data_IF_431195824035
#
_entry.id   IF_431195824035
#
_cell.length_a   1.000
_cell.length_b   1.000
_cell.length_c   1.000
_cell.angle_alpha   90.00
_cell.angle_beta   90.00
_cell.angle_gamma   90.00
#
_symmetry.space_group_name_H-M   'P 1'
#
loop_
_entity.id
_entity.type
_entity.pdbx_description
1 polymer ?
#
# COMPACT_ATOMS: atom_id res chain seq x y z
N UNK A 1 0.76 12.85 33.56
CA UNK A 1 1.56 13.49 32.36
C UNK A 1 1.18 12.09 31.46
N UNK A 2 0.36 12.25 30.41
CA UNK A 2 -0.69 11.08 29.96
C UNK A 2 0.55 10.33 29.28
N UNK A 3 0.88 9.05 29.46
CA UNK A 3 1.79 8.72 28.49
C UNK A 3 0.96 7.40 28.03
N UNK A 4 0.27 7.48 27.37
CA UNK A 4 -0.87 6.48 26.26
C UNK A 4 -0.45 7.21 24.72
N UNK A 5 0.63 7.15 24.26
CA UNK A 5 1.00 7.11 22.75
C UNK A 5 0.19 5.73 22.30
N UNK A 6 -0.56 5.99 21.04
CA UNK A 6 -0.59 4.31 21.03
C UNK A 6 0.11 3.86 20.23
N UNK A 7 0.89 2.76 21.09
CA UNK A 7 1.79 1.63 20.46
C UNK A 7 1.54 0.91 19.62
N UNK A 8 -0.08 0.76 19.43
CA UNK A 8 -0.37 -0.46 18.03
C UNK A 8 -0.88 -0.03 16.94
N UNK A 9 -0.38 0.84 16.31
CA UNK A 9 -0.96 1.26 14.78
C UNK A 9 0.42 1.10 14.24
N UNK A 10 -0.04 -0.20 13.05
CA UNK A 10 0.49 -1.40 12.16
C UNK A 10 1.42 -0.37 11.09
N UNK A 11 0.88 0.73 10.98
CA UNK A 11 1.19 1.74 10.23
C UNK A 11 1.89 3.05 10.96
N UNK A 12 2.71 3.08 12.03
CA UNK A 12 2.71 4.21 12.40
C UNK A 12 4.65 4.06 11.67
N UNK A 13 4.80 5.28 11.02
CA UNK A 13 5.96 5.54 10.93
C UNK A 13 6.65 5.01 9.05
N UNK A 14 5.35 4.42 8.80
CA UNK A 14 4.83 3.57 7.59
C UNK A 14 4.84 4.35 6.07
N UNK A 15 5.53 4.70 4.99
CA UNK A 15 5.21 5.68 3.95
C UNK A 15 4.07 4.43 2.91
N UNK A 16 3.80 5.37 1.92
CA UNK A 16 3.16 4.88 1.19
C UNK A 16 3.77 3.78 -0.04
N UNK A 17 4.75 4.34 0.31
CA UNK A 17 6.12 3.59 -0.81
C UNK A 17 6.54 2.36 0.21
N UNK A 18 6.98 2.20 1.22
CA UNK A 18 7.04 1.55 2.21
C UNK A 18 5.94 0.34 1.73
N UNK A 19 4.82 0.39 2.29
CA UNK A 19 3.64 0.05 2.36
C UNK A 19 3.10 -1.14 0.94
N UNK A 20 3.67 0.00 -0.20
CA UNK A 20 3.29 -0.35 -1.91
C UNK A 20 4.09 -1.43 -1.90
N UNK A 21 6.11 -1.15 -1.37
CA UNK A 21 7.03 -1.93 -1.94
C UNK A 21 6.56 -3.16 -0.57
N UNK A 22 6.63 -3.58 0.27
CA UNK A 22 6.09 -4.47 0.80
C UNK A 22 5.28 -5.72 -0.01
N UNK A 23 3.93 -4.85 -0.45
CA UNK A 23 3.13 -5.65 -0.78
C UNK A 23 3.54 -6.10 -2.58
N UNK A 24 3.89 -5.53 -3.15
CA UNK A 24 5.25 -5.76 -4.19
C UNK A 24 5.66 -6.64 -4.29
N UNK A 25 6.68 -6.58 -3.24
CA UNK A 25 8.30 -7.37 -3.01
C UNK A 25 7.21 -9.40 -2.06
N UNK A 26 5.71 -9.05 -1.47
CA UNK A 26 5.01 -10.13 -1.38
C UNK A 26 4.29 -10.81 -2.17
N UNK A 27 3.45 -10.21 -3.17
CA UNK A 27 2.25 -10.58 -4.05
C UNK A 27 3.08 -10.63 -5.70
N UNK A 28 3.65 -9.44 -5.76
CA UNK A 28 4.33 -9.26 -7.07
C UNK A 28 3.15 -8.53 -7.66
N UNK A 29 3.54 -7.83 -8.76
CA UNK A 29 2.44 -6.94 -9.61
C UNK A 29 1.65 -7.37 -9.99
N UNK A 30 1.06 -8.56 -10.52
CA UNK A 30 0.00 -9.18 -10.98
C UNK A 30 -0.75 -9.18 -10.08
N UNK A 31 -0.47 -10.22 -8.94
CA UNK A 31 -1.78 -10.48 -7.86
C UNK A 31 -1.89 -8.72 -7.35
N UNK A 32 -1.14 -8.20 -6.96
CA UNK A 32 -1.81 -6.68 -7.08
C UNK A 32 -2.64 -6.09 -7.55
N UNK A 33 -2.46 -6.23 -9.28
CA UNK A 33 -3.29 -5.85 -10.15
C UNK A 33 -5.09 -6.94 -9.98
N UNK A 34 -4.48 -8.21 -9.61
CA UNK A 34 -6.57 -8.63 -9.02
C UNK A 34 -6.56 -8.24 -7.97
N UNK A 35 -6.04 -8.14 -6.98
CA UNK A 35 -6.75 -7.85 -5.52
C UNK A 35 -7.06 -6.22 -5.40
N UNK A 36 -6.03 -5.63 -5.94
CA UNK A 36 -6.47 -4.18 -6.17
C UNK A 36 -7.89 -3.61 -6.92
N UNK A 37 -7.47 -4.53 -8.29
CA UNK A 37 -8.35 -4.22 -9.52
C UNK A 37 -7.92 -2.45 -10.21
N UNK A 38 -6.85 -2.43 -10.10
CA UNK A 38 -5.57 -1.48 -10.44
C UNK A 38 -5.40 -1.58 -11.96
N UNK A 39 -5.60 -0.98 -13.51
CA UNK A 39 -4.99 -1.33 -14.09
C UNK A 39 -3.60 -0.61 -14.17
N UNK A 40 -3.11 0.63 -13.90
CA UNK A 40 -1.67 0.62 -13.27
C UNK A 40 -0.54 -0.23 -13.30
N UNK A 41 -1.24 -1.59 -12.54
CA UNK A 41 -0.29 -2.52 -12.17
C UNK A 41 -0.14 -3.63 -13.78
N UNK A 42 -1.02 -3.29 -14.48
CA UNK A 42 -1.35 -4.24 -15.62
C UNK A 42 0.16 -4.13 -16.94
N UNK A 43 -0.12 -2.58 -16.57
CA UNK A 43 0.35 -2.20 -17.88
C UNK A 43 1.83 -1.70 -17.41
N UNK A 44 2.92 -1.90 -17.71
CA UNK A 44 4.23 -1.67 -17.21
C UNK A 44 4.25 -1.16 -15.59
N UNK A 45 4.04 -1.91 -14.32
CA UNK A 45 4.26 -1.48 -13.26
C UNK A 45 5.23 -0.85 -12.75
N UNK A 46 5.57 0.14 -12.63
CA UNK A 46 6.80 0.66 -11.79
C UNK A 46 6.86 1.77 -10.75
N UNK A 47 7.44 1.78 -9.35
CA UNK A 47 7.03 1.99 -8.23
C UNK A 47 6.74 3.32 -8.52
N UNK A 48 7.41 4.01 -8.85
CA UNK A 48 7.27 5.72 -9.21
C UNK A 48 6.02 6.11 -10.14
N UNK A 49 5.91 5.58 -11.30
CA UNK A 49 4.29 5.34 -11.60
C UNK A 49 3.47 5.35 -10.70
N UNK A 50 2.94 3.88 -10.14
CA UNK A 50 2.54 3.83 -8.79
C UNK A 50 2.06 4.59 -8.09
N UNK A 51 3.21 4.93 -7.31
CA UNK A 51 2.90 6.05 -6.51
C UNK A 51 2.55 7.38 -6.68
N UNK A 52 2.85 7.34 -8.01
CA UNK A 52 2.09 9.08 -8.47
C UNK A 52 0.86 8.85 -8.90
N UNK A 53 0.07 7.46 -9.01
CA UNK A 53 -1.05 7.19 -9.52
C UNK A 53 -2.03 6.92 -8.00
N UNK A 54 -1.36 6.68 -6.97
CA UNK A 54 -2.08 6.33 -5.52
C UNK A 54 -2.13 7.59 -4.73
N UNK A 55 -1.18 8.95 -4.79
CA UNK A 55 -0.82 9.76 -4.54
C UNK A 55 -2.18 10.32 -5.03
N UNK A 56 -2.82 10.73 -6.28
CA UNK A 56 -3.69 11.44 -6.83
C UNK A 56 -4.74 10.34 -6.87
N UNK A 57 -4.95 9.30 -6.33
CA UNK A 57 -6.55 8.08 -6.65
C UNK A 57 -6.31 7.77 -5.69
N UNK A 58 -6.96 8.37 -4.61
CA UNK A 58 -7.29 8.59 -2.78
C UNK A 58 -7.94 6.76 -2.60
N UNK A 59 -8.99 6.63 -3.28
CA UNK A 59 -9.13 5.56 -3.16
C UNK A 59 -8.50 4.05 -3.28
N UNK A 60 -7.80 4.24 -3.88
CA UNK A 60 -6.86 3.56 -4.82
C UNK A 60 -5.58 3.20 -3.45
N UNK A 61 -5.08 4.39 -2.88
CA UNK A 61 -4.43 4.14 -1.90
C UNK A 61 -4.81 3.94 -0.17
N UNK A 62 -5.89 3.88 -0.17
CA UNK A 62 -6.83 3.43 1.32
C UNK A 62 -6.95 1.87 1.11
N UNK A 63 -7.09 1.39 -0.44
CA UNK A 63 -7.52 0.00 -0.26
C UNK A 63 -6.15 -0.44 -0.57
N UNK A 64 -4.74 -0.06 -0.96
CA UNK A 64 -3.22 -0.71 -0.58
C UNK A 64 -3.21 -0.32 1.24
N UNK A 65 -3.24 0.56 1.86
CA UNK A 65 -3.20 0.44 3.05
C UNK A 65 -4.08 -0.41 3.50
N UNK A 66 -5.09 -0.78 3.05
CA UNK A 66 -5.91 -1.89 4.02
C UNK A 66 -5.92 -3.36 3.58
N UNK A 67 -5.08 -3.67 2.31
CA UNK A 67 -4.54 -4.98 1.82
C UNK A 67 -3.20 -5.17 2.40
N UNK A 68 -2.22 -3.98 3.27
CA UNK A 68 -1.14 -3.80 3.95
C UNK A 68 -1.87 -4.73 5.07
N UNK A 69 -3.00 -3.92 5.66
CA UNK A 69 -3.07 -4.18 6.97
C UNK A 69 -3.41 -6.24 7.06
N UNK A 70 -4.38 -6.20 6.27
CA UNK A 70 -4.73 -7.78 5.85
C UNK A 70 -3.47 -8.66 5.83
N UNK A 71 -2.56 -8.14 5.22
CA UNK A 71 -1.37 -9.59 4.70
C UNK A 71 -0.48 -9.32 5.82
N UNK A 72 -0.32 -8.38 6.72
CA UNK A 72 0.95 -8.44 7.46
C UNK A 72 0.59 -8.11 8.86
N UNK A 73 -0.54 -7.89 9.35
CA UNK A 73 -1.37 -8.04 10.96
C UNK A 73 -2.58 -8.59 10.91
#
# INVERSE_FOLDING_TARGET
MTLQEQKNNPLHGKTLEFILKQLVWHYGWEELGLLVKIDCFNNNPTMNSSLKFLRKTDWARKKIEKLYLNTFH
#
